data_IF_730398550145
#
_entry.id   IF_730398550145
#
_cell.length_a   1.000
_cell.length_b   1.000
_cell.length_c   1.000
_cell.angle_alpha   90.00
_cell.angle_beta   90.00
_cell.angle_gamma   90.00
#
_symmetry.space_group_name_H-M   'P 1'
#
loop_
_entity.id
_entity.type
_entity.pdbx_description
1 polymer ?
#
# COMPACT_ATOMS: atom_id res chain seq x y z
N UNK A 1 -1.27 8.87 8.89
CA UNK A 1 -2.88 8.45 8.64
C UNK A 1 -3.16 7.55 9.99
N UNK A 2 -2.77 6.82 10.60
CA UNK A 2 -3.63 6.50 11.68
C UNK A 2 -4.18 6.88 12.69
N UNK A 3 -3.59 7.91 13.02
CA UNK A 3 -3.81 8.82 13.95
C UNK A 3 -4.97 9.92 13.82
N UNK A 4 -4.88 10.26 12.19
CA UNK A 4 -5.97 11.40 11.69
C UNK A 4 -7.17 10.20 10.87
N UNK A 5 -6.91 9.15 11.15
CA UNK A 5 -8.32 8.55 10.48
C UNK A 5 -8.28 8.53 8.62
N UNK A 6 -7.17 8.99 8.63
CA UNK A 6 -6.98 9.10 6.83
C UNK A 6 -6.61 7.30 6.13
N UNK A 7 -7.52 7.51 4.95
CA UNK A 7 -6.83 6.11 4.00
C UNK A 7 -5.44 6.65 3.34
N UNK A 8 -4.66 5.76 4.07
CA UNK A 8 -3.34 5.31 4.00
C UNK A 8 -2.25 3.85 2.71
N UNK A 9 -2.15 4.65 1.46
CA UNK A 9 -1.62 3.73 0.45
C UNK A 9 -0.39 2.94 0.80
N UNK A 10 0.57 3.58 2.17
CA UNK A 10 1.33 3.02 2.86
C UNK A 10 2.84 2.81 1.92
N UNK A 11 2.63 3.58 0.95
CA UNK A 11 4.44 3.62 -0.14
C UNK A 11 4.57 5.07 1.47
N UNK A 12 5.98 4.57 1.03
CA UNK A 12 6.64 5.63 1.80
C UNK A 12 8.10 6.88 1.12
N UNK A 13 7.55 8.19 1.36
CA UNK A 13 6.31 8.52 2.50
C UNK A 13 5.10 8.19 1.88
N UNK A 14 4.15 8.15 2.30
CA UNK A 14 2.27 8.08 1.53
C UNK A 14 2.14 9.32 1.41
N UNK A 15 1.06 9.15 -0.22
CA UNK A 15 0.52 10.22 -0.98
C UNK A 15 0.16 11.24 0.32
N UNK A 16 -1.30 11.02 1.62
CA UNK A 16 -1.99 11.35 1.72
C UNK A 16 -0.77 12.33 2.98
N UNK A 17 0.70 11.67 3.79
CA UNK A 17 1.47 12.50 4.31
C UNK A 17 2.30 13.34 3.61
N UNK A 18 2.64 13.37 2.12
CA UNK A 18 2.63 14.49 1.17
C UNK A 18 2.19 15.34 1.17
N UNK A 19 0.69 15.74 0.19
CA UNK A 19 0.01 16.27 0.28
C UNK A 19 -0.03 17.43 1.23
N UNK A 20 -0.29 16.94 2.83
CA UNK A 20 -0.73 17.99 4.05
C UNK A 20 0.96 18.47 4.49
N UNK A 21 2.14 18.03 3.85
CA UNK A 21 3.29 18.52 4.36
C UNK A 21 3.75 17.87 5.67
N UNK A 22 3.54 16.88 5.97
CA UNK A 22 3.51 15.83 6.98
C UNK A 22 4.54 14.49 6.65
N UNK A 23 5.57 14.23 6.03
CA UNK A 23 6.62 13.12 5.34
C UNK A 23 7.35 13.17 6.51
N UNK A 24 7.56 14.28 7.43
CA UNK A 24 8.54 13.62 8.84
C UNK A 24 8.11 12.64 9.74
N UNK A 25 6.47 12.71 9.43
CA UNK A 25 6.27 12.02 10.65
C UNK A 25 5.55 10.81 10.11
N UNK A 26 5.52 10.36 8.70
CA UNK A 26 5.08 9.36 7.75
C UNK A 26 6.36 8.05 8.20
N UNK A 27 5.99 7.44 9.06
CA UNK A 27 6.80 6.23 10.05
C UNK A 27 6.14 5.27 9.68
N UNK A 28 6.74 4.41 9.88
CA UNK A 28 5.59 2.54 9.66
C UNK A 28 6.94 1.77 10.34
N UNK A 29 5.88 1.17 11.31
CA UNK A 29 7.46 0.19 12.35
C UNK A 29 7.51 -1.44 11.32
N UNK A 30 8.77 -1.96 11.29
CA UNK A 30 9.20 -2.92 10.33
C UNK A 30 7.85 -3.95 10.24
N UNK A 31 7.38 -4.53 11.09
CA UNK A 31 5.96 -5.17 11.05
C UNK A 31 4.99 -4.71 10.36
N UNK A 32 4.83 -3.78 10.34
CA UNK A 32 3.68 -2.96 9.79
C UNK A 32 4.44 -2.82 8.27
N UNK A 33 5.25 -2.53 8.05
CA UNK A 33 6.24 -2.49 6.20
C UNK A 33 6.11 -4.01 5.97
N UNK A 34 6.27 -5.07 6.39
CA UNK A 34 6.17 -6.25 6.46
C UNK A 34 4.65 -6.90 5.64
N UNK A 35 3.96 -5.80 6.40
CA UNK A 35 2.31 -6.07 5.69
C UNK A 35 2.26 -6.16 4.39
N UNK A 36 2.00 -7.25 3.20
CA UNK A 36 1.86 -7.21 2.29
C UNK A 36 0.42 -7.48 2.10
N UNK A 37 -0.71 -6.87 1.17
CA UNK A 37 -1.54 -6.31 1.08
C UNK A 37 -2.11 -7.46 0.79
N UNK A 38 -3.35 -8.64 0.97
CA UNK A 38 -3.91 -9.92 0.55
C UNK A 38 -4.34 -9.43 -0.96
N UNK A 39 -4.74 -8.56 -1.03
CA UNK A 39 -6.22 -8.06 -2.13
C UNK A 39 -5.22 -7.70 -3.20
N UNK A 40 -3.83 -7.18 -3.28
CA UNK A 40 -3.14 -6.78 -4.34
C UNK A 40 -2.18 -8.27 -4.96
N UNK A 41 -2.10 -9.13 -3.82
CA UNK A 41 -1.50 -10.45 -4.13
C UNK A 41 -2.47 -11.10 -4.77
N UNK A 42 -3.68 -11.82 -4.65
CA UNK A 42 -5.16 -12.42 -5.32
C UNK A 42 -5.11 -11.46 -6.35
N UNK A 43 -5.10 -9.77 -6.86
CA UNK A 43 -5.23 -9.46 -7.87
C UNK A 43 -3.77 -9.84 -8.57
N UNK A 44 -3.36 -9.70 -8.81
CA UNK A 44 -1.89 -9.90 -9.05
C UNK A 44 -2.06 -11.09 -9.79
N UNK A 45 -2.20 -11.99 -9.12
CA UNK A 45 -2.21 -14.01 -9.27
C UNK A 45 -3.23 -13.98 -10.08
N UNK A 46 -4.25 -13.44 -10.34
CA UNK A 46 -5.44 -13.27 -11.28
C UNK A 46 -5.41 -12.81 -12.55
N UNK A 47 -5.28 -11.51 -12.50
CA UNK A 47 -4.10 -10.99 -13.49
C UNK A 47 -2.83 -11.78 -14.34
N UNK A 48 -2.02 -12.57 -13.96
CA UNK A 48 -1.08 -13.27 -14.34
C UNK A 48 -1.68 -14.45 -14.93
N UNK A 49 -2.88 -15.34 -13.98
CA UNK A 49 -3.64 -16.48 -15.03
C UNK A 49 -4.78 -16.08 -15.54
N UNK A 50 -5.10 -15.20 -15.64
CA UNK A 50 -6.46 -14.41 -17.06
C UNK A 50 -5.35 -14.47 -18.45
N UNK A 51 -3.97 -13.99 -18.38
CA UNK A 51 -2.79 -13.90 -19.37
C UNK A 51 -2.57 -15.17 -19.83
N UNK A 52 -2.54 -15.97 -18.86
CA UNK A 52 -1.96 -17.36 -19.58
C UNK A 52 -3.10 -18.42 -20.00
N UNK A 53 -4.38 -17.74 -19.70
CA UNK A 53 -6.10 -18.24 -20.48
C UNK A 53 -6.10 -17.86 -21.81
N UNK A 54 -5.50 -16.58 -21.85
CA UNK A 54 -5.41 -15.79 -23.04
C UNK A 54 -4.68 -15.89 -24.21
N UNK A 55 -3.77 -17.10 -24.06
CA UNK A 55 -2.68 -16.97 -25.02
C UNK A 55 -3.09 -18.74 -25.76
#
# INVERSE_FOLDING_TARGET
CKRLKLRCDRRTPCGSCVKRETVSRCTYSAAASEKIDVQSVHNATVSQMNLIVAL
#
